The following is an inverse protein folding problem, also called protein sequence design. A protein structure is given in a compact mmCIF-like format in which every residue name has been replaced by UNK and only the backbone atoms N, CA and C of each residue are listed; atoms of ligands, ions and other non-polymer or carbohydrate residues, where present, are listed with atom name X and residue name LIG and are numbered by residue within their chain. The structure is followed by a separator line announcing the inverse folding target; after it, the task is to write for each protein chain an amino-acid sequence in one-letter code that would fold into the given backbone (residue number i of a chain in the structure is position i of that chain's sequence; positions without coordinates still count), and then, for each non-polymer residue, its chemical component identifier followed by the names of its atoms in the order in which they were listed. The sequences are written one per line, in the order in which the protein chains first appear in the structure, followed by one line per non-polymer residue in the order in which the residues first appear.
data_IF_433982896386
#
_entry.id   IF_433982896386
#
_cell.length_a   1.000
_cell.length_b   1.000
_cell.length_c   1.000
_cell.angle_alpha   90.00
_cell.angle_beta   90.00
_cell.angle_gamma   90.00
#
_symmetry.space_group_name_H-M   'P 1'
#
loop_
_entity.id
_entity.type
_entity.pdbx_description
1 polymer ?
#
# COMPACT_ATOMS: atom_id res chain seq x y z
N UNK A 1 -22.05 -30.35 -5.70
CA UNK A 1 -21.88 -28.83 -5.80
C UNK A 1 -22.60 -28.62 -7.50
N UNK A 2 -23.90 -27.50 -7.46
CA UNK A 2 -24.27 -27.52 -8.50
C UNK A 2 -24.11 -25.93 -9.00
N UNK A 3 -24.02 -26.36 -10.45
CA UNK A 3 -23.75 -25.19 -11.79
C UNK A 3 -24.98 -24.72 -12.03
N UNK A 4 -25.37 -23.30 -11.45
CA UNK A 4 -26.67 -22.50 -12.13
C UNK A 4 -26.12 -21.80 -13.07
N UNK A 5 -27.09 -21.45 -13.97
CA UNK A 5 -27.21 -20.09 -14.61
C UNK A 5 -27.78 -19.19 -13.58
N UNK A 6 -26.93 -17.79 -13.46
CA UNK A 6 -27.22 -16.88 -12.54
C UNK A 6 -27.23 -15.63 -13.42
N UNK A 7 -28.42 -14.81 -13.01
CA UNK A 7 -28.47 -13.28 -13.40
C UNK A 7 -27.44 -12.47 -12.37
N UNK A 8 -26.76 -11.61 -13.28
CA UNK A 8 -25.89 -10.73 -12.65
C UNK A 8 -26.42 -10.08 -11.64
N UNK A 9 -27.65 -9.82 -12.04
CA UNK A 9 -28.77 -8.63 -11.00
C UNK A 9 -29.15 -9.22 -9.37
N UNK A 10 -28.96 -10.68 -9.76
CA UNK A 10 -29.30 -11.81 -8.30
C UNK A 10 -28.26 -11.59 -7.83
N UNK A 11 -26.86 -11.62 -8.13
CA UNK A 11 -25.91 -11.66 -7.15
C UNK A 11 -25.27 -10.00 -6.75
N UNK A 12 -25.16 -10.27 -5.00
CA UNK A 12 -24.88 -9.71 -4.07
C UNK A 12 -23.32 -9.93 -3.91
N UNK A 13 -22.83 -8.27 -4.18
CA UNK A 13 -21.79 -8.10 -4.00
C UNK A 13 -20.60 -6.67 -3.02
N UNK A 14 -21.99 -6.78 -2.63
CA UNK A 14 -22.06 -5.10 -1.52
C UNK A 14 -22.10 -6.09 0.30
N UNK A 15 -21.54 -7.93 0.22
CA UNK A 15 -21.49 -7.99 1.60
C UNK A 15 -20.08 -8.04 2.41
N UNK A 16 -19.21 -7.37 1.37
CA UNK A 16 -17.46 -7.25 2.19
C UNK A 16 -16.72 -8.97 1.86
N UNK A 17 -17.45 -9.45 0.53
CA UNK A 17 -17.34 -10.63 0.12
C UNK A 17 -15.85 -10.15 -0.59
N UNK A 18 -15.18 -9.39 -0.99
CA UNK A 18 -14.10 -8.74 -2.16
C UNK A 18 -12.98 -9.21 -0.79
N UNK A 19 -12.54 -9.83 -1.03
CA UNK A 19 -11.10 -10.11 -0.38
C UNK A 19 -9.96 -9.04 -1.11
N UNK A 20 -9.97 -8.79 -2.67
CA UNK A 20 -8.85 -7.61 -3.66
C UNK A 20 -9.04 -6.03 -2.66
N UNK A 21 -8.20 -5.44 -2.32
CA UNK A 21 -8.25 -4.26 -1.89
C UNK A 21 -9.01 -3.35 -3.16
N UNK A 22 -8.44 -3.79 -4.22
CA UNK A 22 -8.67 -2.70 -5.56
C UNK A 22 -8.65 -4.07 -7.00
N UNK A 23 -9.83 -3.96 -7.65
CA UNK A 23 -10.21 -4.63 -8.74
C UNK A 23 -9.15 -4.20 -9.80
N UNK A 24 -8.69 -4.81 -10.68
CA UNK A 24 -7.54 -4.37 -11.57
C UNK A 24 -8.82 -4.46 -13.03
N UNK A 25 -8.77 -3.34 -13.30
CA UNK A 25 -9.69 -2.68 -14.70
C UNK A 25 -8.77 -3.49 -15.90
N UNK A 26 -7.71 -3.17 -15.96
CA UNK A 26 -7.12 -4.08 -17.27
C UNK A 26 -7.21 -5.30 -17.34
N UNK A 27 -7.02 -6.18 -15.49
CA UNK A 27 -7.42 -7.99 -15.97
C UNK A 27 -8.86 -7.61 -16.30
N UNK A 28 -10.05 -7.02 -16.00
CA UNK A 28 -10.96 -6.80 -16.03
C UNK A 28 -11.59 -6.89 -17.74
N UNK A 29 -10.81 -6.15 -18.55
CA UNK A 29 -10.83 -5.85 -19.76
C UNK A 29 -10.36 -7.05 -20.58
N UNK A 30 -9.04 -7.31 -20.33
CA UNK A 30 -9.01 -8.39 -20.63
C UNK A 30 -9.45 -10.00 -21.31
N UNK A 31 -10.37 -9.86 -20.09
CA UNK A 31 -11.33 -11.17 -19.61
C UNK A 31 -12.45 -10.82 -20.37
N UNK A 32 -12.96 -9.54 -20.25
CA UNK A 32 -13.98 -9.54 -20.87
C UNK A 32 -14.26 -9.24 -22.64
N UNK A 33 -12.45 -9.17 -22.96
CA UNK A 33 -12.50 -9.20 -24.49
C UNK A 33 -12.33 -10.98 -25.21
N UNK A 34 -11.69 -11.49 -23.87
CA UNK A 34 -11.72 -13.03 -24.13
C UNK A 34 -13.48 -13.34 -23.78
N UNK A 35 -13.95 -13.06 -23.15
CA UNK A 35 -15.48 -13.53 -23.10
C UNK A 35 -16.47 -13.06 -24.49
N UNK A 36 -15.91 -12.19 -24.92
CA UNK A 36 -16.65 -11.80 -26.12
C UNK A 36 -16.36 -12.40 -27.35
N UNK A 37 -15.01 -12.77 -26.94
CA UNK A 37 -14.31 -14.08 -28.10
C UNK A 37 -15.00 -15.41 -27.97
N UNK A 38 -15.44 -15.34 -26.82
CA UNK A 38 -16.13 -17.10 -26.83
C UNK A 38 -15.43 -18.00 -25.74
N UNK A 39 -14.66 -17.08 -25.68
CA UNK A 39 -13.50 -17.77 -24.10
C UNK A 39 -14.60 -18.85 -22.81
N UNK A 40 -14.97 -20.35 -22.79
CA UNK A 40 -15.10 -20.62 -21.53
C UNK A 40 -14.37 -20.33 -20.59
N UNK A 41 -15.33 -19.97 -19.48
CA UNK A 41 -14.56 -19.01 -17.92
C UNK A 41 -14.93 -20.33 -17.05
N UNK A 42 -13.91 -20.68 -16.18
CA UNK A 42 -14.47 -21.27 -14.70
C UNK A 42 -15.66 -20.51 -14.20
N UNK A 43 -16.89 -21.29 -13.62
CA UNK A 43 -18.49 -20.84 -13.36
C UNK A 43 -17.52 -20.05 -11.69
N UNK A 44 -17.88 -18.67 -11.57
CA UNK A 44 -18.08 -18.10 -10.42
C UNK A 44 -18.77 -18.49 -9.08
N UNK A 45 -18.14 -18.83 -8.10
CA UNK A 45 -18.50 -19.36 -6.64
C UNK A 45 -19.51 -18.39 -5.74
N UNK A 46 -20.81 -19.17 -5.87
CA UNK A 46 -22.05 -18.10 -4.89
C UNK A 46 -22.26 -18.61 -3.55
N UNK A 47 -22.87 -17.97 -2.37
CA UNK A 47 -23.19 -18.50 -1.85
C UNK A 47 -25.00 -18.13 -1.53
N UNK A 48 -26.00 -19.30 -1.09
CA UNK A 48 -27.30 -19.03 -1.16
C UNK A 48 -27.84 -19.05 0.50
N UNK A 49 -27.78 -18.17 0.98
CA UNK A 49 -28.73 -17.88 2.45
C UNK A 49 -30.27 -18.41 2.64
N UNK A 50 -30.52 -18.56 1.55
CA UNK A 50 -32.32 -18.78 1.46
C UNK A 50 -32.80 -17.78 1.24
N UNK A 51 -32.12 -16.32 1.02
CA UNK A 51 -32.69 -14.54 0.43
C UNK A 51 -31.79 -14.06 -1.09
N UNK A 52 -30.42 -14.27 -0.82
CA UNK A 52 -29.86 -13.84 -1.23
C UNK A 52 -28.58 -14.64 -1.72
N UNK A 53 -28.20 -14.06 -3.03
CA UNK A 53 -27.07 -14.67 -3.75
C UNK A 53 -25.36 -14.13 -3.18
N UNK A 54 -24.57 -14.51 -2.30
CA UNK A 54 -23.45 -14.11 -2.10
C UNK A 54 -22.50 -13.83 -3.17
N UNK A 55 -21.73 -13.08 -3.83
CA UNK A 55 -20.33 -13.62 -4.43
C UNK A 55 -19.69 -13.95 -4.00
N UNK A 56 -18.63 -14.94 -4.11
CA UNK A 56 -17.50 -15.57 -3.15
C UNK A 56 -16.20 -15.34 -3.47
N UNK A 57 -16.41 -16.27 -5.02
CA UNK A 57 -14.82 -15.79 -5.70
C UNK A 57 -15.29 -15.90 -7.22
N UNK A 58 -14.61 -14.96 -8.23
CA UNK A 58 -14.61 -14.81 -9.48
C UNK A 58 -15.30 -13.05 -9.84
N UNK A 59 -14.99 -12.11 -8.85
CA UNK A 59 -15.18 -10.68 -8.67
C UNK A 59 -14.96 -10.23 -9.92
N UNK A 60 -13.68 -10.46 -10.94
CA UNK A 60 -13.20 -9.58 -12.40
C UNK A 60 -13.99 -11.01 -13.32
N UNK A 61 -14.52 -12.10 -13.30
CA UNK A 61 -15.43 -12.99 -14.19
C UNK A 61 -16.66 -12.17 -13.99
N UNK A 62 -16.79 -11.52 -13.20
CA UNK A 62 -18.62 -11.13 -12.44
C UNK A 62 -18.44 -9.48 -13.54
N UNK A 63 -17.43 -8.85 -12.92
CA UNK A 63 -17.04 -7.74 -13.64
C UNK A 63 -16.90 -7.81 -14.99
N UNK A 64 -16.35 -8.28 -15.54
CA UNK A 64 -16.34 -8.99 -17.12
C UNK A 64 -17.63 -9.15 -17.60
N UNK A 65 -18.33 -10.36 -17.27
CA UNK A 65 -19.61 -10.36 -17.45
C UNK A 65 -20.32 -9.51 -17.74
N UNK A 66 -20.45 -8.78 -17.00
CA UNK A 66 -21.57 -7.52 -16.74
C UNK A 66 -20.60 -6.50 -17.95
N UNK A 67 -19.83 -5.94 -18.15
CA UNK A 67 -18.94 -5.39 -19.06
C UNK A 67 -19.02 -5.26 -20.29
N UNK A 68 -19.25 -7.27 -20.85
CA UNK A 68 -19.64 -7.78 -22.34
C UNK A 68 -21.15 -7.43 -22.28
N UNK A 69 -21.72 -7.07 -21.17
CA UNK A 69 -23.38 -7.12 -21.33
C UNK A 69 -24.05 -8.42 -21.23
N UNK A 70 -23.24 -9.25 -20.99
CA UNK A 70 -23.87 -10.47 -20.69
C UNK A 70 -25.05 -9.82 -19.15
N UNK A 71 -26.05 -10.83 -19.57
CA UNK A 71 -27.18 -10.81 -18.68
C UNK A 71 -26.97 -11.78 -17.19
N UNK A 72 -26.35 -12.81 -17.77
CA UNK A 72 -25.93 -13.92 -17.30
C UNK A 72 -24.77 -14.72 -16.64
N UNK A 73 -24.38 -15.33 -16.07
CA UNK A 73 -22.82 -16.16 -15.77
C UNK A 73 -23.39 -17.50 -14.91
N UNK A 74 -22.21 -18.03 -15.43
CA UNK A 74 -22.44 -19.55 -15.07
C UNK A 74 -22.28 -19.33 -13.22
N UNK A 75 -22.40 -19.93 -12.32
CA UNK A 75 -22.03 -19.40 -11.18
C UNK A 75 -22.14 -21.49 -10.33
N UNK A 76 -21.64 -21.60 -9.35
CA UNK A 76 -21.90 -22.96 -8.57
C UNK A 76 -22.26 -22.56 -7.39
N UNK A 77 -23.18 -22.66 -7.07
CA UNK A 77 -24.12 -22.06 -5.81
C UNK A 77 -24.27 -23.51 -4.98
N UNK A 78 -23.73 -23.00 -3.55
CA UNK A 78 -23.12 -23.22 -2.83
C UNK A 78 -24.22 -22.82 -1.72
N UNK A 79 -25.24 -23.75 -0.86
CA UNK A 79 -26.03 -23.45 0.83
C UNK A 79 -24.70 -22.98 1.85
N UNK A 80 -25.08 -22.11 2.41
CA UNK A 80 -24.56 -21.03 3.29
C UNK A 80 -24.68 -19.20 3.58
N UNK A 81 -24.15 -19.09 4.41
CA UNK A 81 -24.50 -18.00 5.28
C UNK A 81 -23.35 -16.42 4.36
N UNK A 82 -23.70 -15.27 4.34
CA UNK A 82 -22.91 -14.32 4.21
C UNK A 82 -21.20 -14.71 4.85
N UNK A 83 -21.46 -15.47 5.91
CA UNK A 83 -20.27 -15.32 6.59
C UNK A 83 -19.62 -16.69 6.20
N UNK A 84 -20.00 -17.55 5.32
CA UNK A 84 -19.48 -18.30 4.92
C UNK A 84 -18.69 -18.19 3.67
N UNK A 85 -19.48 -17.32 2.58
CA UNK A 85 -19.13 -16.57 1.43
C UNK A 85 -17.59 -15.96 1.79
N UNK A 86 -17.56 -14.99 3.00
CA UNK A 86 -16.35 -14.05 3.42
C UNK A 86 -15.46 -15.07 3.59
N UNK A 87 -15.24 -16.22 4.40
CA UNK A 87 -14.38 -17.55 4.88
C UNK A 87 -13.81 -17.82 3.63
N UNK A 88 -15.19 -18.23 2.35
CA UNK A 88 -14.75 -18.92 1.05
C UNK A 88 -13.64 -17.79 0.55
N UNK A 89 -14.07 -16.78 0.18
CA UNK A 89 -13.54 -15.77 -0.27
C UNK A 89 -11.78 -15.51 -0.20
N UNK A 90 -11.81 -15.39 1.35
CA UNK A 90 -10.36 -15.19 1.89
C UNK A 90 -9.51 -15.98 1.59
N UNK A 91 -9.81 -17.81 1.62
CA UNK A 91 -9.26 -19.15 1.24
C UNK A 91 -9.21 -19.07 -0.63
N UNK A 92 -9.86 -19.10 -1.20
CA UNK A 92 -10.31 -19.40 -2.70
C UNK A 92 -8.76 -19.12 -3.33
N UNK A 93 -8.43 -18.24 -3.20
CA UNK A 93 -6.94 -17.42 -3.57
C UNK A 93 -5.63 -17.77 -3.62
N UNK A 94 -5.58 -18.88 -2.79
CA UNK A 94 -4.48 -19.72 -2.47
C UNK A 94 -3.92 -20.43 -3.40
N UNK A 95 -4.55 -21.21 -4.50
CA UNK A 95 -4.53 -22.46 -5.40
C UNK A 95 -4.55 -22.05 -6.21
N UNK A 96 -5.63 -21.14 -7.19
CA UNK A 96 -5.71 -21.10 -8.29
C UNK A 96 -6.16 -19.68 -8.88
N UNK A 97 -5.42 -18.67 -9.28
CA UNK A 97 -5.67 -17.55 -9.50
C UNK A 97 -4.45 -16.23 -9.20
N UNK A 98 -4.93 -14.82 -10.06
CA UNK A 98 -3.73 -13.92 -9.75
C UNK A 98 -3.36 -13.69 -8.27
N UNK A 99 -1.68 -13.77 -8.39
CA UNK A 99 -1.13 -13.86 -6.71
C UNK A 99 -1.58 -12.79 -6.26
N UNK A 100 -2.02 -12.59 -4.81
CA UNK A 100 -2.52 -11.72 -4.05
C UNK A 100 -1.22 -10.92 -3.84
N UNK A 101 -1.50 -9.41 -3.71
CA UNK A 101 -1.01 -8.44 -3.69
C UNK A 101 -0.72 -8.43 -1.49
N UNK A 102 0.23 -8.00 -1.23
CA UNK A 102 0.34 -7.49 0.47
C UNK A 102 -1.06 -6.93 0.98
N UNK A 103 -1.29 -6.12 0.41
CA UNK A 103 -2.63 -5.22 0.59
C UNK A 103 -3.80 -6.27 0.76
N UNK A 104 -3.84 -6.89 -0.27
CA UNK A 104 -5.01 -8.16 -0.17
C UNK A 104 -4.98 -8.93 0.93
N UNK A 105 -3.52 -9.97 1.19
CA UNK A 105 -3.40 -10.79 2.54
C UNK A 105 -3.46 -9.73 3.41
N UNK A 106 -3.46 -8.31 3.90
CA UNK A 106 -3.52 -7.75 5.33
C UNK A 106 -5.33 -7.77 5.52
N UNK A 107 -5.41 -7.33 4.32
CA UNK A 107 -7.14 -6.96 4.39
C UNK A 107 -8.13 -8.45 4.60
N UNK A 108 -7.99 -9.35 3.98
CA UNK A 108 -8.16 -10.47 4.20
C UNK A 108 -7.81 -10.97 5.88
N UNK A 109 -6.40 -11.02 6.07
CA UNK A 109 -6.61 -11.06 7.72
C UNK A 109 -7.14 -9.95 8.78
N UNK A 110 -7.11 -9.33 8.47
CA UNK A 110 -7.76 -7.92 8.98
C UNK A 110 -9.09 -8.28 9.59
N UNK A 111 -10.12 -8.52 8.16
CA UNK A 111 -11.27 -9.03 8.18
C UNK A 111 -11.91 -10.18 9.19
N UNK A 112 -10.80 -11.08 8.82
CA UNK A 112 -10.82 -12.34 9.85
C UNK A 112 -10.94 -12.45 10.95
N UNK A 113 -9.84 -11.33 11.65
CA UNK A 113 -9.35 -10.52 13.17
C UNK A 113 -10.43 -9.49 13.39
N UNK A 114 -11.19 -8.87 12.59
CA UNK A 114 -12.51 -8.23 13.31
C UNK A 114 -13.85 -8.53 13.56
N UNK A 115 -14.04 -10.01 13.28
CA UNK A 115 -15.29 -10.86 13.20
C UNK A 115 -15.19 -11.28 14.62
N UNK A 116 -15.89 -11.39 15.83
CA UNK A 116 -15.27 -12.32 17.36
C UNK A 116 -15.19 -13.46 17.24
N UNK A 117 -15.96 -14.17 16.54
CA UNK A 117 -15.54 -15.71 16.08
C UNK A 117 -14.28 -16.16 15.96
N UNK A 118 -14.21 -15.05 14.60
CA UNK A 118 -12.97 -15.81 13.79
C UNK A 118 -11.67 -15.05 14.65
N UNK A 119 -11.83 -13.73 15.24
CA UNK A 119 -11.11 -13.34 16.26
C UNK A 119 -10.13 -14.22 17.30
N UNK A 120 -11.72 -14.70 17.63
CA UNK A 120 -11.33 -16.34 19.05
C UNK A 120 -10.15 -17.60 18.47
N UNK A 121 -10.07 -17.44 16.85
CA UNK A 121 -9.52 -18.69 16.29
C UNK A 121 -7.90 -18.23 16.88
N UNK A 122 -7.51 -19.34 16.69
CA UNK A 122 -5.21 -19.38 16.97
C UNK A 122 -4.93 -18.84 15.88
N UNK A 123 -3.81 -18.05 15.79
CA UNK A 123 -3.06 -17.46 15.12
C UNK A 123 -2.52 -18.49 13.59
N UNK A 124 -2.64 -19.85 14.16
CA UNK A 124 -2.16 -21.14 12.78
C UNK A 124 -3.50 -21.03 11.94
N UNK A 125 -4.76 -21.31 12.43
CA UNK A 125 -6.22 -21.98 12.32
C UNK A 125 -6.55 -20.64 10.96
N UNK A 126 -6.34 -19.45 11.41
CA UNK A 126 -6.33 -17.40 10.95
C UNK A 126 -5.11 -17.76 9.38
N UNK A 127 -3.80 -18.10 10.02
CA UNK A 127 -2.58 -18.30 8.68
C UNK A 127 -3.19 -19.28 7.44
N UNK A 128 -3.75 -20.52 8.20
CA UNK A 128 -4.02 -21.46 6.97
C UNK A 128 -5.11 -21.38 6.52
N UNK A 129 -5.90 -20.81 6.81
CA UNK A 129 -7.39 -20.27 6.32
C UNK A 129 -6.84 -18.92 5.10
N UNK A 130 -6.13 -17.90 5.54
CA UNK A 130 -5.69 -16.62 4.95
C UNK A 130 -4.78 -17.01 3.72
N UNK A 131 -3.72 -18.63 3.71
CA UNK A 131 -3.13 -19.02 3.14
C UNK A 131 -2.06 -17.91 3.12
N UNK A 132 -1.22 -17.94 4.84
CA UNK A 132 0.20 -16.76 4.92
C UNK A 132 0.71 -17.57 6.37
N UNK A 133 1.78 -16.84 6.78
CA UNK A 133 2.41 -17.03 7.87
C UNK A 133 1.52 -17.15 9.29
N UNK A 134 2.18 -17.84 10.02
CA UNK A 134 1.61 -17.40 11.67
C UNK A 134 1.89 -15.94 12.02
N UNK A 135 3.03 -16.05 11.27
CA UNK A 135 4.34 -15.05 12.11
C UNK A 135 3.69 -13.22 11.48
N UNK A 136 2.89 -13.63 10.43
CA UNK A 136 2.29 -12.30 9.86
C UNK A 136 1.20 -12.03 9.89
N UNK A 137 0.21 -13.23 10.86
CA UNK A 137 -1.36 -12.89 11.17
C UNK A 137 -0.89 -12.72 12.62
N UNK A 138 0.60 -13.08 13.76
CA UNK A 138 0.25 -12.40 15.19
C UNK A 138 1.21 -11.06 14.55
N UNK A 139 1.81 -10.46 13.62
CA UNK A 139 1.86 -8.43 13.29
C UNK A 139 0.63 -7.97 13.07
N UNK A 140 -0.20 -8.63 12.40
CA UNK A 140 -1.42 -7.79 12.46
C UNK A 140 -2.12 -7.84 13.48
N UNK A 141 -2.59 -8.75 14.35
CA UNK A 141 -3.08 -8.76 15.64
C UNK A 141 -2.72 -8.24 16.59
N UNK A 142 -1.13 -7.69 16.47
CA UNK A 142 -0.71 -6.76 17.67
C UNK A 142 -0.91 -5.58 16.86
N UNK A 143 -0.72 -4.90 15.85
CA UNK A 143 -0.81 -3.95 14.87
C UNK A 143 -2.19 -3.47 15.59
N UNK A 144 -3.21 -4.46 15.36
CA UNK A 144 -4.67 -3.87 16.05
C UNK A 144 -5.12 -3.92 17.65
N UNK A 145 -4.27 -4.93 18.62
CA UNK A 145 -4.56 -4.88 19.62
C UNK A 145 -3.63 -3.76 20.18
N UNK A 146 -2.55 -2.80 19.19
CA UNK A 146 -1.91 -1.75 20.01
C UNK A 146 -2.96 -0.39 19.59
N UNK A 147 -3.46 -0.73 18.64
CA UNK A 147 -4.44 0.63 17.82
C UNK A 147 -5.75 0.43 19.05
N UNK A 148 -6.25 -0.89 19.22
CA UNK A 148 -7.44 -0.83 20.55
C UNK A 148 -7.24 -0.21 21.74
N UNK A 149 -6.01 -0.78 22.56
CA UNK A 149 -5.64 -0.26 23.62
C UNK A 149 -5.47 1.41 23.62
N UNK A 150 -6.06 1.91 24.43
CA UNK A 150 -6.03 3.39 24.87
C UNK A 150 -4.23 3.52 25.45
N UNK A 151 -3.61 4.72 25.04
CA UNK A 151 -2.30 4.56 24.97
C UNK A 151 -1.51 5.07 26.30
N UNK A 152 -2.47 5.56 27.48
CA UNK A 152 -2.10 5.97 28.63
C UNK A 152 -2.99 4.64 29.47
N UNK A 153 -2.07 3.79 30.54
CA UNK A 153 -2.13 3.35 31.78
C UNK A 153 -2.29 4.28 32.82
N UNK A 154 -3.37 4.83 33.86
CA UNK A 154 -3.24 4.89 34.74
C UNK A 154 -2.74 4.53 35.99
N UNK A 155 -1.73 4.62 36.59
CA UNK A 155 -0.73 3.84 37.65
C UNK A 155 -0.76 4.58 38.97
N UNK A 156 -0.93 3.96 40.09
CA UNK A 156 -0.94 5.02 41.54
C UNK A 156 0.20 4.45 42.08
N UNK A 157 1.32 5.51 42.07
CA UNK A 157 2.40 5.19 42.84
C UNK A 157 2.25 4.73 44.80
N UNK A 158 3.12 4.14 44.93
CA UNK A 158 3.33 4.15 46.65
C UNK A 158 3.18 4.85 47.32
N UNK A 159 2.68 6.31 46.90
CA UNK A 159 3.00 7.40 47.67
C UNK A 159 1.00 8.38 47.61
N UNK A 160 0.46 7.25 46.92
CA UNK A 160 -0.64 7.99 46.31
C UNK A 160 -1.09 8.79 45.10
N UNK A 161 0.17 9.48 44.82
CA UNK A 161 -0.15 10.00 43.71
C UNK A 161 -0.91 9.30 42.35
N UNK A 162 -1.78 9.82 41.58
CA UNK A 162 -1.82 9.01 40.32
C UNK A 162 -1.14 9.92 39.38
N UNK A 163 -0.52 9.12 38.43
CA UNK A 163 0.13 9.11 37.10
C UNK A 163 -0.19 8.32 36.11
N UNK A 164 -0.23 9.19 34.79
CA UNK A 164 -0.30 8.55 33.49
C UNK A 164 0.64 7.90 32.67
N UNK A 165 0.79 6.67 32.89
CA UNK A 165 2.13 6.67 31.24
C UNK A 165 1.95 6.10 30.58
N UNK A 166 2.66 6.92 29.60
CA UNK A 166 2.46 6.28 28.23
C UNK A 166 3.22 4.92 27.99
N UNK A 167 2.87 4.04 27.53
CA UNK A 167 3.39 2.57 27.21
C UNK A 167 3.16 2.32 25.96
N UNK A 168 3.53 3.16 24.73
CA UNK A 168 3.43 3.28 23.10
C UNK A 168 4.98 2.44 23.10
N UNK A 169 5.79 2.25 23.74
CA UNK A 169 7.18 1.82 23.26
C UNK A 169 7.92 0.64 24.32
N UNK A 170 6.88 0.59 25.02
CA UNK A 170 7.30 -0.59 26.59
C UNK A 170 7.09 -1.68 25.63
N UNK A 171 8.26 -2.57 25.22
CA UNK A 171 8.79 -3.92 24.86
C UNK A 171 8.96 -3.79 23.39
N UNK A 172 9.20 -2.91 22.45
CA UNK A 172 9.47 -2.39 21.63
C UNK A 172 11.26 -2.09 21.64
N UNK A 173 11.57 -3.68 21.61
CA UNK A 173 13.30 -4.04 21.44
C UNK A 173 13.83 -2.75 20.59
N UNK A 174 14.50 -2.28 21.27
CA UNK A 174 15.25 -1.36 20.22
C UNK A 174 16.20 -2.71 19.35
N UNK A 175 16.67 -2.27 17.93
CA UNK A 175 17.15 -2.91 17.38
C UNK A 175 18.29 -2.69 17.46
N UNK A 176 19.11 -3.55 17.87
CA UNK A 176 20.63 -3.47 17.94
C UNK A 176 21.13 -2.48 17.05
N UNK A 177 21.64 -1.36 17.04
CA UNK A 177 22.03 -0.38 15.92
C UNK A 177 23.53 -1.53 15.48
N UNK A 178 23.76 -1.78 14.12
CA UNK A 178 24.70 -2.40 13.88
C UNK A 178 26.12 -1.64 14.67
N UNK A 179 26.85 -2.74 15.30
CA UNK A 179 28.05 -2.48 16.04
C UNK A 179 28.87 -2.29 14.54
N UNK A 180 28.87 -1.43 13.70
CA UNK A 180 30.07 -1.18 12.78
C UNK A 180 29.61 -0.10 12.21
N UNK A 181 29.53 1.31 12.64
CA UNK A 181 29.68 2.31 11.56
C UNK A 181 30.44 3.34 12.87
N UNK A 182 31.83 3.36 12.61
CA UNK A 182 32.61 4.52 13.45
C UNK A 182 31.83 5.53 13.93
N UNK A 183 31.68 5.72 15.23
CA UNK A 183 31.13 7.31 15.87
C UNK A 183 32.10 8.25 15.44
N UNK A 184 31.95 9.37 14.65
CA UNK A 184 32.37 10.53 14.63
C UNK A 184 32.59 11.06 15.92
N UNK A 185 33.97 11.07 16.26
CA UNK A 185 34.76 11.60 17.77
C UNK A 185 34.03 12.36 18.08
N UNK A 186 34.08 12.80 19.85
CA UNK A 186 33.58 13.99 20.58
C UNK A 186 33.68 14.99 19.86
N UNK A 187 35.11 15.16 19.34
CA UNK A 187 35.65 16.63 19.00
C UNK A 187 35.72 16.90 17.48
N UNK A 188 35.13 15.78 16.88
CA UNK A 188 35.30 16.02 15.16
C UNK A 188 34.97 17.07 14.78
N UNK A 189 35.57 17.34 13.23
CA UNK A 189 35.34 18.95 13.00
C UNK A 189 33.81 18.58 12.42
N UNK A 190 32.20 18.93 12.55
CA UNK A 190 30.96 19.22 12.53
C UNK A 190 30.69 20.78 11.54
N UNK A 191 30.94 20.26 9.82
CA UNK A 191 30.35 21.26 9.49
C UNK A 191 29.41 22.18 9.81
N UNK A 192 28.99 23.72 10.09
CA UNK A 192 28.39 24.39 10.60
C UNK A 192 27.53 24.26 9.56
N UNK A 193 25.79 23.68 9.36
CA UNK A 193 25.20 24.28 8.48
C UNK A 193 24.68 25.39 8.79
N UNK A 194 25.61 26.28 7.97
CA UNK A 194 24.47 27.93 7.89
C UNK A 194 23.38 27.98 7.93
N UNK A 195 22.46 28.41 8.56
CA UNK A 195 21.44 28.96 8.25
C UNK A 195 20.95 30.12 7.96
N UNK A 196 21.45 30.91 7.21
CA UNK A 196 21.40 32.34 7.06
C UNK A 196 19.82 32.95 6.44
N UNK A 197 19.21 33.98 6.19
CA UNK A 197 18.20 33.86 5.61
C UNK A 197 18.23 33.56 3.84
N UNK A 198 19.28 33.40 3.16
CA UNK A 198 19.63 32.06 2.06
C UNK A 198 20.21 31.16 2.97
N UNK A 199 18.83 29.92 3.23
CA UNK A 199 19.60 29.06 2.85
C UNK A 199 20.26 27.85 1.85
N UNK A 200 20.57 26.78 1.79
CA UNK A 200 21.26 26.28 0.95
C UNK A 200 20.94 26.68 -0.54
N UNK A 201 21.99 27.38 -0.99
CA UNK A 201 21.39 27.65 -2.70
C UNK A 201 21.20 26.27 -3.35
N UNK A 202 19.88 25.90 -4.34
CA UNK A 202 19.97 24.99 -4.54
C UNK A 202 20.87 24.79 -6.00
N UNK A 203 21.52 23.82 -5.88
CA UNK A 203 22.94 23.85 -7.07
C UNK A 203 21.64 22.59 -7.65
N UNK A 204 22.25 23.06 -9.53
CA UNK A 204 21.71 22.40 -10.44
C UNK A 204 23.06 21.66 -10.89
N UNK A 205 22.87 20.83 -11.78
CA UNK A 205 24.01 19.92 -12.35
C UNK A 205 23.77 20.70 -14.00
N UNK A 206 24.77 20.82 -14.86
CA UNK A 206 24.81 21.35 -16.22
C UNK A 206 25.25 20.45 -16.72
N UNK A 207 24.95 19.94 -18.27
CA UNK A 207 26.13 19.23 -18.93
C UNK A 207 26.47 20.34 -20.21
N UNK A 208 26.97 21.19 -20.12
CA UNK A 208 28.15 22.15 -21.30
C UNK A 208 28.62 21.33 -22.44
N UNK A 209 28.31 21.81 -23.49
CA UNK A 209 29.03 21.65 -24.81
C UNK A 209 30.31 22.00 -24.88
N UNK A 210 30.96 21.71 -24.68
CA UNK A 210 32.17 21.70 -24.63
C UNK A 210 32.83 22.28 -26.37
N UNK A 211 32.19 22.21 -27.37
CA UNK A 211 32.86 22.91 -28.01
C UNK A 211 31.77 23.37 -29.11
N UNK A 212 30.72 24.28 -28.45
CA UNK A 212 29.95 25.16 -28.78
C UNK A 212 29.58 25.70 -28.05
N UNK A 213 30.04 27.02 -27.55
CA UNK A 213 30.05 28.06 -27.13
C UNK A 213 28.47 28.55 -26.96
N UNK A 214 27.76 28.63 -28.73
CA UNK A 214 26.46 29.33 -28.50
C UNK A 214 25.63 28.36 -28.12
N UNK A 215 25.75 27.32 -28.31
CA UNK A 215 24.87 26.12 -28.02
C UNK A 215 25.20 26.16 -26.32
N UNK A 216 25.87 25.92 -25.66
CA UNK A 216 26.29 26.43 -23.84
C UNK A 216 25.70 27.46 -23.58
N UNK A 217 25.37 28.41 -24.29
CA UNK A 217 24.77 29.34 -23.72
C UNK A 217 23.25 29.44 -23.83
N UNK A 218 22.41 28.82 -25.01
CA UNK A 218 20.91 28.67 -24.69
C UNK A 218 20.77 27.96 -23.91
N UNK A 219 21.61 26.53 -23.60
CA UNK A 219 21.40 25.60 -22.60
C UNK A 219 20.80 26.56 -21.56
N UNK A 220 22.29 27.37 -20.90
CA UNK A 220 22.32 28.05 -19.93
C UNK A 220 20.69 29.00 -19.68
N UNK A 221 20.30 29.73 -20.41
CA UNK A 221 19.31 30.89 -20.72
C UNK A 221 18.21 30.14 -20.64
N UNK A 222 18.02 28.77 -20.85
CA UNK A 222 16.84 28.11 -20.56
C UNK A 222 16.36 27.51 -19.65
N UNK A 223 17.49 26.81 -18.84
CA UNK A 223 17.56 26.45 -17.26
C UNK A 223 17.46 27.49 -16.41
N UNK A 224 17.86 28.40 -16.43
CA UNK A 224 18.27 29.52 -15.27
C UNK A 224 17.57 30.72 -15.61
N UNK A 225 17.18 30.90 -16.51
CA UNK A 225 16.17 31.98 -17.01
C UNK A 225 17.00 33.18 -17.28
N UNK A 226 16.61 34.34 -18.12
CA UNK A 226 17.41 35.01 -18.76
C UNK A 226 17.79 36.19 -17.38
N UNK A 227 17.16 36.53 -16.69
CA UNK A 227 17.38 37.30 -15.72
C UNK A 227 18.83 37.05 -14.76
N UNK A 228 18.74 35.45 -14.40
CA UNK A 228 20.01 35.62 -13.28
C UNK A 228 20.85 34.89 -14.71
N UNK A 229 21.03 34.59 -16.00
CA UNK A 229 22.00 34.53 -16.46
C UNK A 229 23.09 35.99 -16.92
N UNK A 230 21.98 37.22 -17.27
CA UNK A 230 22.41 38.70 -17.19
C UNK A 230 23.41 39.04 -16.13
N UNK A 231 22.94 38.84 -14.63
CA UNK A 231 23.60 39.35 -13.66
C UNK A 231 24.88 37.77 -14.03
N UNK A 232 25.08 36.85 -13.64
CA UNK A 232 25.86 36.11 -13.79
C UNK A 232 27.34 36.32 -14.99
N UNK A 233 26.54 36.71 -15.99
CA UNK A 233 27.39 37.12 -16.91
C UNK A 233 28.41 38.81 -16.86
N UNK A 234 26.90 39.20 -16.09
CA UNK A 234 28.03 40.38 -15.54
C UNK A 234 29.19 40.11 -14.06
N UNK A 235 28.90 38.97 -13.46
CA UNK A 235 30.13 38.69 -12.74
C UNK A 235 31.30 37.95 -12.77
N UNK A 236 30.76 37.31 -14.11
CA UNK A 236 31.87 36.44 -14.80
C UNK A 236 32.61 37.48 -15.29
N UNK A 237 32.71 38.78 -15.74
CA UNK A 237 33.29 39.41 -16.49
C UNK A 237 34.09 40.27 -15.67
N UNK A 238 33.46 40.61 -14.25
CA UNK A 238 34.26 41.42 -13.10
C UNK A 238 35.37 40.46 -12.80
N UNK A 239 35.29 39.06 -12.57
CA UNK A 239 35.77 38.02 -12.20
C UNK A 239 37.18 37.74 -13.10
N UNK A 240 36.97 37.77 -14.48
CA UNK A 240 37.85 37.59 -15.72
C UNK A 240 38.61 38.72 -15.58
N UNK A 241 37.70 40.07 -15.41
CA UNK A 241 38.95 41.30 -15.18
C UNK A 241 40.00 41.53 -13.98
N UNK A 242 39.45 40.11 -13.02
CA UNK A 242 40.10 40.40 -11.93
C UNK A 242 39.84 41.57 -10.70
N UNK A 243 38.63 42.15 -10.84
CA UNK A 243 38.33 42.99 -10.21
C UNK A 243 37.51 42.10 -8.67
N UNK A 244 37.61 42.17 -7.15
CA UNK A 244 37.33 41.51 -6.51
C UNK A 244 35.41 41.75 -6.55
N UNK A 245 34.58 40.85 -7.00
CA UNK A 245 32.64 40.94 -5.94
C UNK A 245 32.56 41.45 -4.94
N UNK A 246 32.29 42.62 -4.74
CA UNK A 246 31.80 42.87 -3.46
C UNK A 246 30.62 41.84 -2.99
N UNK A 247 30.91 40.70 -2.42
CA UNK A 247 29.81 39.58 -1.54
C UNK A 247 30.36 40.31 0.35
#
# INVERSE_FOLDING_TARGET
METKTLSLNDIRIDGGTQSRVTIDEATVLDYAEAMAGGAAFPPVVVFYDGACHWLADGFHRYFAARKTGREDIQAEVRRGLRRDAILHSVGANSVHGLRRSLGDKRKAVTLLLADDEWGAWSDQRVADQCGVSRQYVNRIRNSLATVASEQTRRYVNKHGTTGTMNTRRIGQSSKRRPDGEGRIAKDAYRPRQFHGEDGPVPMRTIALPLNNPQQAARSMIGLYGEDYIRQLVHELNLILKGEPSND
#
